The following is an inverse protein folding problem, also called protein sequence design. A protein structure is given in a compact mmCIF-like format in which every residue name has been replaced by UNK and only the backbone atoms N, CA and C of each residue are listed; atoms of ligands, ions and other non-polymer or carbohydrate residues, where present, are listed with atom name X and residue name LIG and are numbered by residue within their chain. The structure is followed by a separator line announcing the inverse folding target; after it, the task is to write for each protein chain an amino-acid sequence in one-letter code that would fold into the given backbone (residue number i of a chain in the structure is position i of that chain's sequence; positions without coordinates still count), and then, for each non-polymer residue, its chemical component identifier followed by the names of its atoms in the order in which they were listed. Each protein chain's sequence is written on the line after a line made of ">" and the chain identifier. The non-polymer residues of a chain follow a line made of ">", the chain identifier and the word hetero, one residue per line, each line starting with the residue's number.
data_IF_797041403200
#
_entry.id   IF_797041403200
#
_cell.length_a   1.000
_cell.length_b   1.000
_cell.length_c   1.000
_cell.angle_alpha   90.00
_cell.angle_beta   90.00
_cell.angle_gamma   90.00
#
_symmetry.space_group_name_H-M   'P 1'
#
loop_
_entity.id
_entity.type
_entity.pdbx_description
1 polymer ?
#
# COMPACT_ATOMS: atom_id res chain seq x y z
N UNK A 1 4.22 42.51 -3.21
CA UNK A 1 4.48 41.62 -4.68
C UNK A 1 4.26 40.22 -3.99
N UNK A 2 2.78 39.46 -3.88
CA UNK A 2 3.11 38.28 -3.36
C UNK A 2 3.32 37.07 -3.94
N UNK A 3 4.03 36.23 -3.72
CA UNK A 3 4.75 34.53 -3.68
C UNK A 3 3.69 33.94 -3.34
N UNK A 4 3.04 33.36 -4.14
CA UNK A 4 2.50 32.64 -3.81
C UNK A 4 2.76 30.95 -3.03
N UNK A 5 2.88 30.59 -1.94
CA UNK A 5 3.18 29.59 -1.68
C UNK A 5 2.34 28.51 -2.26
N UNK A 6 3.39 27.21 -2.45
CA UNK A 6 2.97 25.99 -3.06
C UNK A 6 3.95 24.61 -2.33
N UNK A 7 3.93 24.40 -1.48
CA UNK A 7 4.43 23.24 -1.50
C UNK A 7 3.72 22.45 -0.26
N UNK A 8 2.97 21.41 -0.91
CA UNK A 8 2.46 20.18 -0.71
C UNK A 8 2.97 18.88 -0.48
N UNK A 9 2.79 18.55 1.39
CA UNK A 9 2.52 17.31 1.87
C UNK A 9 2.22 16.29 1.17
N UNK A 10 3.07 15.06 0.74
CA UNK A 10 2.30 13.85 0.25
C UNK A 10 0.85 13.22 0.82
N UNK A 11 0.83 13.42 2.42
CA UNK A 11 0.04 13.51 2.79
C UNK A 11 -1.16 14.14 3.24
N UNK A 12 -1.01 15.46 2.64
CA UNK A 12 -2.11 16.44 2.79
C UNK A 12 -2.75 16.83 1.39
N UNK A 13 -3.13 15.74 0.61
CA UNK A 13 -3.94 16.14 -0.82
C UNK A 13 -5.10 17.35 -0.73
N UNK A 14 -5.55 18.24 -0.96
CA UNK A 14 -6.54 19.15 -1.75
C UNK A 14 -6.72 20.73 -1.16
N UNK A 15 -6.15 21.76 -1.39
CA UNK A 15 -6.83 22.36 -1.54
C UNK A 15 -6.77 23.20 -2.99
N UNK A 16 -7.65 22.86 -4.21
CA UNK A 16 -7.52 23.68 -5.19
C UNK A 16 -8.99 24.50 -5.46
N UNK A 17 -8.73 25.80 -5.70
CA UNK A 17 -9.67 26.51 -5.86
C UNK A 17 -10.87 26.31 -7.05
N UNK A 18 -11.94 26.73 -7.26
CA UNK A 18 -13.04 26.53 -7.85
C UNK A 18 -12.99 27.81 -9.15
N UNK A 19 -12.60 27.83 -10.12
CA UNK A 19 -13.21 28.48 -10.99
C UNK A 19 -13.70 28.06 -12.11
N UNK A 20 -14.88 28.33 -12.45
CA UNK A 20 -15.54 27.89 -13.36
C UNK A 20 -14.87 28.69 -14.74
N UNK A 21 -14.72 27.94 -15.75
CA UNK A 21 -15.03 28.55 -16.74
C UNK A 21 -15.34 27.50 -17.86
N UNK A 22 -16.72 27.51 -18.72
CA UNK A 22 -17.96 26.61 -19.68
C UNK A 22 -17.38 26.81 -21.20
N UNK A 23 -17.19 25.96 -22.18
CA UNK A 23 -17.73 25.45 -23.55
C UNK A 23 -16.29 25.80 -24.43
N UNK A 24 -16.04 24.62 -24.63
CA UNK A 24 -16.82 24.08 -26.40
C UNK A 24 -16.39 22.58 -26.44
N UNK A 25 -17.17 22.17 -27.60
CA UNK A 25 -17.39 20.76 -28.30
C UNK A 25 -16.45 20.31 -28.88
N UNK A 26 -16.11 19.09 -28.85
CA UNK A 26 -16.44 17.77 -29.62
C UNK A 26 -14.91 17.86 -30.30
N UNK A 27 -14.25 17.10 -30.41
CA UNK A 27 -13.95 15.85 -31.73
C UNK A 27 -13.47 14.60 -31.01
N UNK A 28 -13.33 13.20 -30.79
CA UNK A 28 -13.05 12.14 -30.86
C UNK A 28 -11.77 11.91 -31.59
N UNK A 29 -10.73 11.71 -31.07
CA UNK A 29 -9.90 10.64 -31.95
C UNK A 29 -9.39 9.78 -30.56
N UNK A 30 -8.94 8.64 -30.93
CA UNK A 30 -8.53 7.52 -29.98
C UNK A 30 -6.38 7.63 -29.23
N UNK A 31 -6.82 7.88 -28.09
CA UNK A 31 -5.59 8.16 -28.27
C UNK A 31 -5.27 7.15 -26.58
N UNK A 32 -4.06 6.31 -26.99
CA UNK A 32 -3.61 5.41 -25.55
C UNK A 32 -3.25 5.93 -24.62
N UNK A 33 -3.97 6.32 -23.81
CA UNK A 33 -3.73 6.39 -21.75
C UNK A 33 -2.34 5.93 -21.29
N UNK A 34 -1.40 6.58 -21.95
CA UNK A 34 0.27 6.42 -20.62
C UNK A 34 -0.22 8.08 -20.24
N UNK A 35 -0.53 7.05 -18.60
CA UNK A 35 -0.63 8.09 -17.76
C UNK A 35 0.80 8.58 -17.59
N UNK A 36 1.27 10.04 -17.86
CA UNK A 36 2.11 10.61 -17.94
C UNK A 36 1.98 11.15 -16.21
N UNK A 37 3.52 10.16 -15.71
CA UNK A 37 3.64 11.38 -14.40
C UNK A 37 3.90 12.67 -14.75
N UNK A 38 2.75 13.26 -14.28
CA UNK A 38 3.82 14.69 -14.02
C UNK A 38 5.03 14.71 -13.44
N UNK A 39 5.97 14.46 -13.85
CA UNK A 39 7.29 14.80 -13.14
C UNK A 39 7.93 16.35 -13.69
N UNK A 40 7.76 17.22 -12.91
CA UNK A 40 8.19 18.77 -13.28
C UNK A 40 9.17 18.77 -14.07
N UNK A 41 9.27 18.68 -15.50
CA UNK A 41 10.57 18.80 -16.21
C UNK A 41 11.29 20.05 -16.06
N UNK A 42 12.40 20.26 -15.42
CA UNK A 42 13.32 21.33 -14.95
C UNK A 42 14.13 20.62 -16.54
N UNK A 43 14.44 22.01 -17.41
CA UNK A 43 15.41 22.14 -18.43
C UNK A 43 16.60 22.32 -17.95
N UNK A 44 17.38 21.86 -17.75
CA UNK A 44 18.93 22.27 -17.31
C UNK A 44 19.50 23.17 -18.42
N UNK A 45 18.67 24.74 -18.23
CA UNK A 45 19.09 25.73 -19.30
C UNK A 45 19.93 26.53 -18.29
N UNK A 46 21.09 27.16 -18.61
CA UNK A 46 21.71 28.24 -18.51
C UNK A 46 21.85 29.00 -16.91
N UNK A 47 22.61 28.00 -16.32
CA UNK A 47 23.61 28.89 -15.31
C UNK A 47 22.56 30.17 -14.22
N UNK A 48 21.62 29.58 -13.82
CA UNK A 48 21.16 30.06 -12.57
C UNK A 48 21.89 29.87 -11.37
N UNK A 49 23.63 29.78 -11.56
CA UNK A 49 23.92 29.23 -9.88
C UNK A 49 22.78 29.86 -8.88
N UNK A 50 22.30 28.68 -8.45
CA UNK A 50 22.06 28.91 -6.94
C UNK A 50 23.04 29.13 -5.68
N UNK A 51 23.66 30.39 -5.78
CA UNK A 51 24.74 30.11 -4.52
C UNK A 51 24.96 30.23 -3.41
N UNK A 52 23.93 29.08 -2.84
CA UNK A 52 23.72 28.20 -2.24
C UNK A 52 22.55 26.92 -2.05
N UNK A 53 22.99 26.28 -2.78
CA UNK A 53 21.54 25.59 -3.21
C UNK A 53 21.86 24.25 -1.79
N UNK A 54 22.44 24.22 -1.01
CA UNK A 54 22.82 23.13 0.32
C UNK A 54 21.49 23.97 1.51
N UNK A 55 21.69 25.72 1.29
CA UNK A 55 21.32 26.43 2.29
C UNK A 55 19.67 26.18 1.69
N UNK A 56 19.16 26.57 0.61
CA UNK A 56 17.69 26.53 0.17
C UNK A 56 17.44 25.08 0.74
N UNK A 57 18.04 24.08 0.11
CA UNK A 57 17.33 22.61 0.36
C UNK A 57 17.30 22.82 2.11
N UNK A 58 18.02 23.12 3.08
CA UNK A 58 17.62 23.24 4.17
C UNK A 58 16.50 23.70 4.64
N UNK A 59 16.40 24.66 4.17
CA UNK A 59 15.31 25.67 4.38
C UNK A 59 14.14 24.73 4.23
N UNK A 60 14.03 24.19 2.92
CA UNK A 60 12.67 23.56 2.39
C UNK A 60 12.86 22.38 3.62
N UNK A 61 14.08 21.42 3.38
CA UNK A 61 13.65 20.62 4.94
C UNK A 61 13.12 20.49 6.04
N UNK A 62 13.81 21.45 6.37
CA UNK A 62 12.92 22.07 8.04
C UNK A 62 11.72 22.45 8.05
N UNK A 63 11.29 23.05 6.69
CA UNK A 63 9.73 22.95 7.35
C UNK A 63 9.23 21.70 6.88
N UNK A 64 9.45 20.92 5.36
CA UNK A 64 8.86 19.59 5.01
C UNK A 64 8.80 18.57 6.28
N UNK A 65 9.79 18.42 7.36
CA UNK A 65 10.14 17.65 8.41
C UNK A 65 8.86 18.12 9.23
N UNK A 66 8.98 19.76 9.71
CA UNK A 66 7.58 19.85 10.39
C UNK A 66 6.51 19.48 9.78
N UNK A 67 6.24 19.78 8.53
CA UNK A 67 4.79 19.72 8.16
C UNK A 67 4.43 17.87 8.26
N UNK A 68 5.09 17.15 7.73
CA UNK A 68 5.18 15.40 7.89
C UNK A 68 5.29 15.22 9.10
N UNK A 69 6.03 15.58 10.31
CA UNK A 69 5.54 15.34 11.98
C UNK A 69 4.24 15.46 12.28
N UNK A 70 3.93 16.85 11.60
CA UNK A 70 2.46 17.41 12.17
C UNK A 70 1.47 16.04 11.16
N UNK A 71 1.67 15.71 10.31
CA UNK A 71 0.45 15.09 9.71
C UNK A 71 0.26 13.38 10.07
N UNK A 72 1.46 13.22 11.16
CA UNK A 72 1.71 11.84 11.10
C UNK A 72 0.37 11.21 12.35
N UNK A 73 0.05 10.32 12.01
CA UNK A 73 -1.18 9.99 12.79
C UNK A 73 -1.19 9.07 14.07
N UNK A 74 0.52 8.41 13.73
CA UNK A 74 1.03 7.60 14.46
C UNK A 74 2.62 8.07 15.45
N UNK A 75 2.41 9.36 16.21
CA UNK A 75 4.01 9.82 16.05
C UNK A 75 4.70 9.37 17.04
N UNK A 76 3.92 8.56 17.89
CA UNK A 76 4.47 7.86 19.50
C UNK A 76 4.46 6.37 19.22
N UNK A 77 3.62 5.66 18.77
CA UNK A 77 3.29 4.40 18.70
C UNK A 77 2.57 3.63 17.29
N UNK A 78 2.98 2.98 16.78
CA UNK A 78 2.72 1.95 15.51
C UNK A 78 1.23 1.30 15.41
N UNK A 79 0.91 1.19 15.03
CA UNK A 79 -0.75 0.26 14.96
C UNK A 79 -0.09 -1.17 15.65
N UNK A 80 -1.21 -1.89 16.39
CA UNK A 80 -0.68 -2.57 16.86
C UNK A 80 -1.41 -3.98 16.02
N UNK A 81 -0.22 -4.90 15.36
CA UNK A 81 -1.21 -6.44 14.74
C UNK A 81 -1.24 -7.33 15.79
N UNK A 82 -2.65 -7.72 16.31
CA UNK A 82 -2.93 -8.64 17.21
C UNK A 82 -2.15 -10.03 17.00
N UNK A 83 -1.44 -10.74 18.60
CA UNK A 83 -1.13 -12.17 18.48
C UNK A 83 0.50 -11.75 18.14
N UNK A 84 0.46 -10.97 16.78
CA UNK A 84 1.88 -11.04 16.75
C UNK A 84 3.41 -9.95 16.85
N UNK A 85 4.14 -10.86 17.75
CA UNK A 85 5.74 -9.67 18.02
C UNK A 85 6.16 -9.45 16.90
N UNK A 86 6.12 -7.96 16.43
CA UNK A 86 6.98 -7.25 15.61
C UNK A 86 8.09 -6.73 15.80
N UNK A 87 9.05 -6.97 14.80
CA UNK A 87 10.51 -6.52 14.40
C UNK A 87 10.75 -6.25 13.22
N UNK A 88 11.65 -5.01 13.50
CA UNK A 88 12.22 -4.34 12.59
C UNK A 88 13.80 -3.70 12.53
N UNK A 89 13.61 -3.65 11.00
CA UNK A 89 15.06 -3.50 10.87
C UNK A 89 15.73 -2.40 9.63
N UNK A 90 15.67 -1.42 9.59
CA UNK A 90 15.75 -0.45 8.58
C UNK A 90 14.29 -0.45 7.86
N UNK A 91 13.76 -0.50 6.82
CA UNK A 91 12.65 -0.86 6.09
C UNK A 91 12.25 -1.95 6.49
N UNK A 92 12.74 -3.68 6.68
CA UNK A 92 12.12 -4.78 6.87
C UNK A 92 11.27 -4.83 8.29
N UNK A 93 10.22 -5.42 7.95
CA UNK A 93 9.48 -5.65 9.26
C UNK A 93 9.26 -7.10 9.50
N UNK A 94 9.04 -8.30 10.37
CA UNK A 94 9.20 -8.96 10.72
C UNK A 94 8.29 -9.03 11.92
N UNK A 95 7.20 -10.21 11.46
CA UNK A 95 6.15 -10.22 12.30
C UNK A 95 6.42 -11.86 12.65
N UNK A 96 5.98 -12.17 13.90
CA UNK A 96 6.07 -13.61 14.70
C UNK A 96 5.19 -14.36 15.55
N UNK A 97 4.33 -15.03 15.59
CA UNK A 97 3.65 -15.71 16.20
C UNK A 97 3.73 -17.26 16.49
N UNK A 98 3.38 -17.78 17.40
CA UNK A 98 3.70 -19.34 17.78
C UNK A 98 2.30 -19.74 18.36
N UNK A 99 1.80 -20.42 17.32
CA UNK A 99 -0.12 -21.44 17.60
C UNK A 99 0.10 -23.21 17.62
N UNK A 100 0.48 -23.41 19.12
CA UNK A 100 0.50 -24.60 19.35
C UNK A 100 1.52 -25.17 19.22
N UNK A 101 2.39 -25.91 18.29
CA UNK A 101 3.56 -26.54 17.46
C UNK A 101 3.97 -25.67 16.51
N UNK A 102 3.33 -24.88 15.81
CA UNK A 102 3.39 -24.27 14.36
C UNK A 102 3.92 -23.08 14.95
N UNK A 103 4.92 -22.79 13.97
CA UNK A 103 5.49 -20.90 13.85
C UNK A 103 5.23 -19.95 13.09
N UNK A 104 4.58 -18.95 12.64
CA UNK A 104 3.82 -18.22 11.63
C UNK A 104 5.20 -17.05 11.51
N UNK A 105 5.52 -16.80 10.50
CA UNK A 105 6.83 -15.95 10.50
C UNK A 105 6.24 -14.68 9.34
N UNK A 106 5.70 -13.79 9.63
CA UNK A 106 5.63 -12.95 8.12
C UNK A 106 6.57 -11.94 7.44
N UNK A 107 6.69 -11.51 6.60
CA UNK A 107 8.08 -10.89 6.20
C UNK A 107 8.02 -9.64 5.11
N UNK A 108 8.49 -8.27 5.50
CA UNK A 108 7.64 -7.63 4.39
C UNK A 108 8.93 -6.08 4.73
N UNK A 109 8.61 -5.60 3.66
CA UNK A 109 9.44 -4.31 3.49
C UNK A 109 8.65 -3.28 2.63
N UNK A 110 9.02 -1.92 3.32
CA UNK A 110 8.14 -0.63 3.48
C UNK A 110 8.19 0.12 2.12
N UNK A 111 9.76 -0.29 1.26
CA UNK A 111 10.11 0.94 0.36
C UNK A 111 9.79 0.23 -0.79
N UNK A 112 9.11 1.66 -1.95
CA UNK A 112 8.22 2.05 -2.52
C UNK A 112 7.13 0.97 -2.53
N UNK A 113 6.23 0.81 -1.52
CA UNK A 113 5.06 0.11 -1.39
C UNK A 113 3.80 1.45 -1.58
N UNK A 114 3.82 2.51 -1.26
CA UNK A 114 3.11 3.25 -1.66
C UNK A 114 2.06 3.90 -2.58
N UNK A 115 1.05 3.69 -2.88
CA UNK A 115 0.60 3.55 -4.14
C UNK A 115 -0.82 4.82 -4.50
N UNK A 116 -0.12 5.95 -4.63
CA UNK A 116 -1.03 7.10 -5.26
C UNK A 116 -2.22 6.65 -6.20
N UNK A 117 -2.47 5.75 -7.01
CA UNK A 117 -3.51 5.18 -7.83
C UNK A 117 -4.52 5.36 -6.86
N UNK A 118 -4.08 4.39 -5.92
CA UNK A 118 -5.60 4.14 -4.73
C UNK A 118 -5.84 5.11 -3.79
N UNK A 119 -5.46 6.44 -3.89
CA UNK A 119 -5.91 7.31 -3.45
C UNK A 119 -6.82 8.72 -4.56
N UNK A 120 -7.17 8.31 -5.42
CA UNK A 120 -8.04 8.96 -6.57
C UNK A 120 -9.17 8.71 -6.54
N UNK A 121 -9.85 7.39 -5.80
CA UNK A 121 -11.20 6.30 -6.70
C UNK A 121 -11.95 6.38 -5.18
N UNK A 122 -11.85 6.96 -4.02
CA UNK A 122 -12.54 6.40 -2.59
C UNK A 122 -13.14 8.10 -3.00
N UNK A 123 -12.93 9.27 -3.52
CA UNK A 123 -14.18 10.41 -3.50
C UNK A 123 -15.08 10.82 -4.28
N UNK A 124 -15.29 9.91 -5.21
CA UNK A 124 -16.58 9.84 -6.03
C UNK A 124 -18.04 8.76 -5.54
N UNK A 125 -18.11 8.78 -4.19
CA UNK A 125 -18.99 7.85 -3.60
C UNK A 125 -20.01 8.47 -2.15
N UNK A 126 -20.41 9.59 -2.64
CA UNK A 126 -21.87 10.18 -1.46
C UNK A 126 -22.32 11.40 -1.80
N UNK A 127 -22.56 11.41 -2.73
CA UNK A 127 -23.32 13.39 -2.85
C UNK A 127 -25.18 13.09 -3.09
N UNK A 128 -25.57 12.46 -1.46
CA UNK A 128 -26.78 12.27 -1.30
C UNK A 128 -26.46 12.38 0.43
N UNK A 129 -27.60 13.70 -0.08
CA UNK A 129 -27.73 14.77 1.28
C UNK A 129 -28.37 14.20 2.36
N UNK A 130 -27.44 13.66 3.56
CA UNK A 130 -27.88 13.70 4.74
C UNK A 130 -26.81 14.17 5.58
N UNK A 131 -26.37 14.98 6.63
CA UNK A 131 -25.66 15.33 8.02
C UNK A 131 -25.31 14.38 9.02
N UNK A 132 -24.30 13.59 8.54
CA UNK A 132 -23.75 12.61 8.96
C UNK A 132 -22.54 12.88 9.40
N UNK A 133 -21.81 13.24 10.56
CA UNK A 133 -20.75 13.54 11.30
C UNK A 133 -19.45 12.90 9.74
N UNK A 134 -18.61 14.10 9.42
CA UNK A 134 -17.30 14.20 8.41
C UNK A 134 -16.12 13.48 9.04
N UNK A 135 -15.94 11.85 9.20
CA UNK A 135 -14.88 11.45 9.83
C UNK A 135 -14.26 11.81 8.07
N UNK A 136 -13.13 12.78 8.58
CA UNK A 136 -12.02 13.06 7.36
C UNK A 136 -11.55 12.02 6.79
N UNK A 137 -12.23 10.71 5.89
CA UNK A 137 -11.68 10.31 5.31
C UNK A 137 -11.00 11.41 3.88
N UNK A 138 -9.43 12.13 4.42
CA UNK A 138 -8.79 12.22 3.36
C UNK A 138 -8.24 11.20 2.92
N UNK A 139 -8.56 10.82 1.40
CA UNK A 139 -7.86 10.00 0.73
C UNK A 139 -6.37 9.45 0.91
N UNK A 140 -6.29 8.67 1.84
CA UNK A 140 -5.33 8.67 2.54
C UNK A 140 -3.86 7.60 1.72
N UNK A 141 -2.96 8.25 1.46
CA UNK A 141 -2.05 7.35 0.88
C UNK A 141 -1.64 5.68 1.44
N UNK A 142 -1.90 4.81 1.04
CA UNK A 142 -1.85 3.60 1.60
C UNK A 142 -0.55 2.89 0.92
N UNK A 143 0.32 2.23 1.84
CA UNK A 143 1.48 1.38 1.71
C UNK A 143 0.76 -0.49 2.52
N UNK A 144 1.12 -0.82 1.18
CA UNK A 144 0.64 -2.16 0.51
C UNK A 144 1.37 -3.00 -0.30
N UNK A 145 2.65 -3.90 0.81
CA UNK A 145 3.45 -3.93 0.65
C UNK A 145 3.58 -5.85 0.33
N UNK A 146 4.44 -6.29 -0.91
CA UNK A 146 4.64 -7.48 -0.95
C UNK A 146 4.89 -8.05 0.65
N UNK A 147 4.60 -10.10 0.23
CA UNK A 147 4.80 -9.67 2.12
C UNK A 147 5.02 -11.54 1.50
N UNK A 148 5.75 -12.15 2.54
CA UNK A 148 5.97 -13.64 2.89
C UNK A 148 5.30 -13.94 3.93
N UNK A 149 5.07 -15.50 4.04
CA UNK A 149 4.14 -16.18 5.26
C UNK A 149 4.92 -17.61 5.41
N UNK A 150 5.50 -17.57 6.04
CA UNK A 150 6.05 -18.75 6.13
C UNK A 150 5.78 -19.66 7.56
N UNK A 151 5.25 -20.58 7.29
CA UNK A 151 4.44 -22.05 8.63
C UNK A 151 5.51 -22.97 8.68
N UNK A 152 6.05 -22.83 9.65
CA UNK A 152 6.95 -23.69 9.88
C UNK A 152 6.38 -24.96 11.10
N UNK A 153 6.12 -26.30 10.73
CA UNK A 153 6.03 -27.55 11.56
C UNK A 153 6.57 -28.71 10.96
N UNK A 154 6.84 -29.35 12.27
CA UNK A 154 7.56 -30.80 11.80
C UNK A 154 8.91 -30.36 11.37
N UNK A 155 9.50 -28.96 11.93
CA UNK A 155 11.10 -28.90 11.13
C UNK A 155 11.19 -28.55 9.74
N UNK A 156 9.90 -28.37 9.27
CA UNK A 156 9.61 -28.58 7.53
C UNK A 156 8.82 -26.94 7.71
N UNK A 157 9.48 -25.99 6.45
CA UNK A 157 8.66 -24.60 6.18
C UNK A 157 7.54 -25.06 4.89
N UNK A 158 6.68 -24.37 5.05
CA UNK A 158 5.58 -23.45 3.78
C UNK A 158 5.71 -22.64 3.87
N UNK A 159 6.04 -21.98 2.45
CA UNK A 159 6.23 -20.53 2.40
C UNK A 159 5.49 -19.88 1.35
N UNK A 160 4.98 -18.74 1.84
CA UNK A 160 4.20 -18.21 0.64
C UNK A 160 4.77 -16.49 0.16
N UNK A 161 4.56 -16.50 -0.71
CA UNK A 161 4.60 -15.23 -1.57
C UNK A 161 3.21 -14.75 -2.11
N UNK A 162 2.99 -13.12 -1.32
CA UNK A 162 1.94 -12.49 -1.01
C UNK A 162 1.86 -11.20 -1.81
N UNK A 163 0.77 -10.61 -2.60
CA UNK A 163 0.85 -9.47 -3.21
C UNK A 163 -0.69 -9.07 -3.12
N UNK A 164 -1.19 -7.62 -2.83
CA UNK A 164 -2.34 -7.07 -2.59
C UNK A 164 -2.90 -6.58 -4.11
N UNK A 165 -4.20 -7.72 -4.16
CA UNK A 165 -4.64 -6.78 -5.18
C UNK A 165 -5.04 -5.59 -5.58
N UNK A 166 -4.64 -4.76 -7.39
CA UNK A 166 -4.83 -3.84 -7.09
C UNK A 166 -6.20 -3.56 -7.27
N UNK A 167 -6.51 -2.41 -6.18
CA UNK A 167 -7.96 -1.55 -5.95
C UNK A 167 -8.98 -1.80 -7.46
N UNK A 168 -8.28 -1.11 -8.72
CA UNK A 168 -8.66 -1.37 -9.93
C UNK A 168 -8.94 -2.76 -10.63
N UNK A 169 -9.00 -3.65 -10.19
CA UNK A 169 -9.14 -5.15 -10.68
C UNK A 169 -10.75 -4.88 -11.06
N UNK A 170 -11.54 -5.36 -12.52
CA UNK A 170 -12.56 -4.56 -13.03
C UNK A 170 -13.48 -5.88 -13.12
N UNK A 171 -13.20 -6.95 -12.80
CA UNK A 171 -13.26 -8.31 -13.20
C UNK A 171 -13.60 -9.55 -12.20
N UNK A 172 -12.81 -9.23 -11.26
CA UNK A 172 -13.28 -10.17 -10.08
C UNK A 172 -14.46 -10.03 -9.05
N UNK A 173 -15.04 -9.06 -9.90
CA UNK A 173 -16.70 -8.51 -9.25
C UNK A 173 -17.53 -10.17 -9.47
N UNK A 174 -16.89 -10.57 -10.96
CA UNK A 174 -17.89 -11.52 -11.12
C UNK A 174 -17.85 -12.95 -12.03
N UNK A 175 -16.51 -13.27 -11.62
CA UNK A 175 -15.87 -14.54 -11.87
C UNK A 175 -15.79 -15.05 -10.36
N UNK A 176 -16.42 -16.19 -9.50
CA UNK A 176 -16.25 -17.41 -9.41
C UNK A 176 -17.69 -18.07 -8.62
N UNK A 177 -17.82 -18.89 -9.48
CA UNK A 177 -18.72 -19.56 -9.10
C UNK A 177 -20.32 -19.84 -9.54
N UNK A 178 -20.15 -19.96 -10.92
CA UNK A 178 -21.59 -19.93 -11.52
C UNK A 178 -21.72 -21.61 -11.75
N UNK A 179 -21.75 -22.74 -10.79
CA UNK A 179 -22.05 -23.78 -11.36
C UNK A 179 -23.22 -23.93 -12.06
N UNK A 180 -23.70 -23.98 -13.10
CA UNK A 180 -25.30 -23.99 -13.84
C UNK A 180 -25.95 -24.39 -13.12
N UNK A 181 -25.99 -25.34 -12.05
CA UNK A 181 -27.23 -25.87 -12.01
C UNK A 181 -28.07 -25.99 -10.30
N UNK A 182 -27.77 -24.78 -10.11
CA UNK A 182 -28.41 -24.26 -8.04
C UNK A 182 -29.35 -23.29 -8.46
N UNK A 183 -30.44 -22.96 -9.11
CA UNK A 183 -31.27 -21.86 -9.00
C UNK A 183 -32.24 -22.70 -7.78
N UNK A 184 -32.04 -21.46 -6.89
CA UNK A 184 -32.82 -21.62 -5.58
C UNK A 184 -32.10 -21.67 -4.55
N UNK A 185 -31.42 -21.21 -3.61
CA UNK A 185 -31.88 -20.41 -2.07
C UNK A 185 -31.01 -18.76 -1.58
N UNK A 186 -32.18 -18.07 -1.45
CA UNK A 186 -31.41 -17.14 -1.07
C UNK A 186 -30.86 -17.09 0.41
N UNK A 187 -29.49 -16.72 0.30
CA UNK A 187 -28.86 -15.87 1.23
C UNK A 187 -27.87 -14.70 0.90
N UNK A 188 -27.83 -13.66 1.24
CA UNK A 188 -26.92 -12.60 0.86
C UNK A 188 -25.39 -13.40 1.24
N UNK A 189 -24.86 -13.53 0.11
CA UNK A 189 -23.18 -13.31 -0.60
C UNK A 189 -23.02 -12.34 -0.86
N UNK A 190 -22.82 -11.52 0.97
CA UNK A 190 -21.93 -10.65 1.17
C UNK A 190 -20.23 -10.85 -0.29
N UNK A 191 -20.50 -10.49 -1.01
CA UNK A 191 -18.91 -11.16 -1.97
C UNK A 191 -17.42 -10.47 -1.32
N UNK A 192 -17.30 -11.72 -0.43
CA UNK A 192 -16.05 -11.41 0.22
C UNK A 192 -14.43 -11.33 -0.38
N UNK A 193 -14.23 -10.38 -0.79
CA UNK A 193 -12.99 -9.73 -1.81
C UNK A 193 -11.96 -10.37 -1.11
N UNK A 194 -11.20 -11.13 -1.51
CA UNK A 194 -9.47 -11.12 -0.91
C UNK A 194 -9.03 -9.94 -1.03
N UNK A 195 -8.62 -9.29 -0.09
CA UNK A 195 -7.37 -7.98 -0.15
C UNK A 195 -6.35 -8.32 -0.82
N UNK A 196 -5.53 -9.79 -0.81
CA UNK A 196 -4.44 -10.45 -1.31
C UNK A 196 -4.56 -11.82 -2.11
N UNK A 197 -3.57 -11.77 -2.70
CA UNK A 197 -3.16 -13.07 -3.49
C UNK A 197 -2.74 -13.84 -2.77
N UNK A 198 -2.30 -15.16 -3.40
CA UNK A 198 -1.13 -15.93 -2.98
C UNK A 198 -0.13 -15.67 -4.32
N UNK A 199 0.98 -15.37 -4.49
CA UNK A 199 1.76 -15.34 -6.46
C UNK A 199 2.39 -16.72 -6.40
N UNK A 200 2.91 -17.26 -5.13
CA UNK A 200 4.32 -18.40 -5.11
C UNK A 200 4.20 -19.41 -4.05
N UNK A 201 4.32 -20.27 -3.73
CA UNK A 201 4.60 -21.17 -2.29
C UNK A 201 5.29 -22.16 -3.08
N UNK A 202 6.06 -22.50 -1.67
CA UNK A 202 7.16 -23.47 -1.37
C UNK A 202 7.12 -24.14 -0.49
N UNK A 203 8.03 -25.21 -0.43
CA UNK A 203 7.95 -26.15 1.12
C UNK A 203 9.99 -26.54 0.91
N UNK A 204 10.50 -25.96 2.13
CA UNK A 204 11.95 -26.39 1.96
C UNK A 204 11.78 -26.69 3.87
N UNK A 205 13.26 -27.01 4.13
CA UNK A 205 13.73 -27.65 4.89
C UNK A 205 14.78 -26.65 6.02
N UNK A 206 15.04 -25.03 5.10
CA UNK A 206 16.28 -24.08 5.75
C UNK A 206 15.61 -22.55 5.22
N UNK A 207 16.29 -21.77 4.05
CA UNK A 207 16.17 -21.16 3.79
C UNK A 207 15.47 -20.88 2.02
N UNK A 208 14.76 -20.38 1.76
CA UNK A 208 13.83 -19.89 0.66
C UNK A 208 14.87 -19.30 -0.60
N UNK A 209 15.22 -19.65 -0.98
CA UNK A 209 16.47 -19.22 -2.12
C UNK A 209 16.19 -19.56 -3.49
N UNK A 210 16.79 -19.63 -4.60
CA UNK A 210 16.79 -20.34 -5.86
C UNK A 210 17.03 -21.31 -6.09
N UNK A 211 17.71 -22.26 -5.16
CA UNK A 211 17.83 -23.59 -5.27
C UNK A 211 16.54 -24.60 -4.85
N UNK A 212 15.57 -24.17 -4.22
CA UNK A 212 14.05 -24.27 -3.75
C UNK A 212 12.97 -24.42 -4.75
N UNK A 213 12.86 -25.31 -4.90
CA UNK A 213 11.98 -25.39 -6.04
C UNK A 213 10.38 -24.62 -5.78
N UNK A 214 9.68 -23.66 -6.33
CA UNK A 214 8.28 -22.97 -6.20
C UNK A 214 7.44 -22.91 -7.08
N UNK A 215 5.91 -22.83 -6.72
CA UNK A 215 5.23 -23.17 -8.03
C UNK A 215 5.02 -21.69 -7.85
N UNK A 216 4.23 -21.04 -8.79
CA UNK A 216 3.73 -19.67 -9.49
C UNK A 216 1.93 -20.39 -9.54
N UNK A 217 1.27 -19.56 -8.93
CA UNK A 217 -0.06 -20.05 -8.13
C UNK A 217 -0.89 -19.99 -9.61
N UNK A 218 -0.68 -19.14 -10.29
CA UNK A 218 -1.65 -18.78 -11.73
C UNK A 218 -1.88 -20.16 -12.34
N UNK A 219 -1.29 -20.78 -11.95
CA UNK A 219 -0.90 -22.51 -13.19
C UNK A 219 -1.29 -23.49 -12.82
N UNK A 220 -1.48 -23.86 -11.24
CA UNK A 220 -1.99 -24.53 -10.21
C UNK A 220 -3.21 -24.49 -10.48
N UNK A 221 -4.27 -25.73 -9.77
CA UNK A 221 -5.79 -26.08 -9.24
C UNK A 221 -6.26 -25.43 -8.70
N UNK A 222 -7.61 -24.62 -8.85
CA UNK A 222 -8.25 -24.02 -8.44
C UNK A 222 -8.58 -23.82 -6.91
N UNK A 223 -9.11 -25.88 -7.13
CA UNK A 223 -9.34 -26.03 -5.39
C UNK A 223 -8.20 -26.33 -4.88
N UNK A 224 -6.80 -26.44 -5.34
CA UNK A 224 -5.37 -26.36 -4.38
C UNK A 224 -5.78 -25.04 -3.94
N UNK A 225 -5.95 -24.41 -4.58
CA UNK A 225 -5.72 -22.12 -4.49
C UNK A 225 -6.26 -22.12 -3.15
N UNK A 226 -7.72 -22.40 -3.40
CA UNK A 226 -8.44 -22.80 -2.37
C UNK A 226 -8.02 -23.11 -1.01
N UNK A 227 -7.79 -24.37 -1.21
CA UNK A 227 -7.27 -24.94 0.02
C UNK A 227 -5.99 -24.48 0.78
N UNK A 228 -5.16 -23.49 0.21
CA UNK A 228 -3.86 -22.75 0.22
C UNK A 228 -4.56 -21.42 1.12
N UNK A 229 -5.35 -20.88 0.80
CA UNK A 229 -5.84 -19.63 0.79
C UNK A 229 -6.82 -19.93 2.30
N UNK A 230 -7.01 -21.04 2.62
CA UNK A 230 -7.76 -21.26 3.37
C UNK A 230 -6.87 -21.90 4.72
N UNK A 231 -6.16 -22.54 4.61
CA UNK A 231 -4.32 -22.82 5.41
C UNK A 231 -3.87 -21.13 6.13
N UNK A 232 -3.87 -20.47 4.71
CA UNK A 232 -3.72 -19.31 5.87
C UNK A 232 -4.56 -18.22 6.76
N UNK A 233 -5.63 -18.44 6.23
CA UNK A 233 -7.16 -17.75 7.02
C UNK A 233 -6.85 -18.61 8.52
N UNK A 234 -7.06 -20.11 8.34
CA UNK A 234 -6.58 -20.17 9.40
C UNK A 234 -5.72 -20.24 10.60
N UNK A 235 -4.45 -19.85 10.05
CA UNK A 235 -3.43 -19.35 10.54
C UNK A 235 -3.55 -18.05 11.09
N UNK A 236 -4.45 -17.63 11.01
CA UNK A 236 -5.08 -16.05 10.49
C UNK A 236 -4.38 -14.60 10.05
N UNK A 237 -4.19 -15.24 9.22
CA UNK A 237 -3.70 -14.79 7.72
C UNK A 237 -4.90 -14.32 6.63
N UNK A 238 -5.73 -13.59 7.16
CA UNK A 238 -6.90 -13.05 6.38
C UNK A 238 -7.05 -11.63 6.00
N UNK A 239 -8.34 -11.38 5.61
CA UNK A 239 -9.01 -10.00 4.95
C UNK A 239 -8.19 -8.95 6.27
N UNK A 240 -9.04 -9.78 7.64
CA UNK A 240 -8.28 -8.75 8.71
C UNK A 240 -7.11 -8.41 9.16
N UNK A 241 -6.02 -9.39 8.79
CA UNK A 241 -4.91 -9.44 9.10
C UNK A 241 -4.34 -8.35 7.81
N UNK A 242 -4.21 -8.49 6.71
CA UNK A 242 -4.13 -7.68 5.41
C UNK A 242 -4.51 -6.21 5.72
N UNK A 243 -5.84 -6.16 5.97
CA UNK A 243 -5.96 -4.63 6.79
C UNK A 243 -5.46 -3.91 7.63
N UNK A 244 -4.93 -4.74 8.74
CA UNK A 244 -3.83 -4.44 10.02
C UNK A 244 -2.53 -3.98 9.57
N UNK A 245 -1.96 -5.14 8.72
CA UNK A 245 -0.80 -5.06 7.90
C UNK A 245 -0.26 -3.96 6.69
N UNK A 246 -1.54 -3.30 6.17
CA UNK A 246 -1.78 -2.41 5.38
C UNK A 246 -1.04 -0.79 6.08
N UNK A 247 -2.32 -0.63 7.25
CA UNK A 247 -2.42 0.39 8.20
C UNK A 247 -1.04 0.49 9.17
N UNK A 248 -0.28 -0.62 9.57
CA UNK A 248 1.00 -1.02 9.96
C UNK A 248 1.78 -0.34 8.98
N UNK A 249 1.99 -0.40 7.60
CA UNK A 249 2.78 -0.50 7.05
C UNK A 249 2.72 0.74 7.09
N UNK A 250 1.54 1.34 6.48
CA UNK A 250 1.28 3.19 5.68
C UNK A 250 2.02 3.71 7.10
N UNK A 251 1.73 3.42 8.59
CA UNK A 251 2.35 4.28 9.52
C UNK A 251 4.28 4.26 9.49
N UNK A 252 4.45 2.70 9.24
CA UNK A 252 5.85 2.51 9.33
C UNK A 252 7.22 3.45 8.44
N UNK A 253 6.28 3.29 7.31
CA UNK A 253 6.23 3.62 5.87
C UNK A 253 6.35 5.32 5.99
N UNK A 254 5.61 6.18 6.66
CA UNK A 254 6.11 7.35 6.90
C UNK A 254 6.52 7.55 7.91
N UNK A 255 7.18 7.00 8.81
CA UNK A 255 7.99 6.99 10.03
C UNK A 255 9.48 7.01 9.18
N UNK A 256 9.50 6.01 8.19
CA UNK A 256 10.64 5.81 7.57
C UNK A 256 11.13 7.23 6.71
N UNK A 257 10.01 7.36 6.13
CA UNK A 257 10.35 8.64 5.23
C UNK A 257 10.61 9.88 5.61
N UNK A 258 10.09 10.49 6.88
CA UNK A 258 10.22 11.33 8.00
C UNK A 258 11.74 11.44 8.17
N UNK A 259 12.37 9.90 8.58
CA UNK A 259 13.65 9.69 8.73
C UNK A 259 14.62 9.63 8.12
N UNK A 260 13.90 9.77 6.14
CA UNK A 260 15.23 10.19 5.24
C UNK A 260 15.32 11.45 5.31
N UNK A 261 14.20 12.23 5.31
CA UNK A 261 14.55 13.52 5.60
C UNK A 261 15.28 14.05 6.62
N UNK A 262 15.00 13.66 7.64
CA UNK A 262 16.20 13.93 8.44
C UNK A 262 17.48 13.65 8.67
N UNK A 263 18.12 12.43 7.73
CA UNK A 263 19.26 11.79 7.49
C UNK A 263 19.66 13.11 6.15
N UNK A 264 18.29 13.59 5.26
CA UNK A 264 19.27 14.30 4.09
C UNK A 264 19.61 15.52 4.76
N UNK A 265 18.31 16.28 5.51
CA UNK A 265 18.89 17.28 6.31
C UNK A 265 20.20 16.97 7.18
N UNK A 266 20.72 16.23 7.62
CA UNK A 266 21.72 16.57 8.19
C UNK A 266 23.26 16.54 7.04
N UNK A 267 22.95 15.58 6.08
CA UNK A 267 23.93 15.76 5.05
C UNK A 267 24.25 17.20 4.36
N UNK A 268 22.80 17.98 4.30
CA UNK A 268 23.18 19.06 3.66
C UNK A 268 23.81 19.96 4.58
N UNK A 269 23.54 20.01 5.87
CA UNK A 269 24.17 20.59 7.20
C UNK A 269 25.73 20.61 6.97
N UNK A 270 26.16 19.23 6.38
CA UNK A 270 27.68 19.56 6.68
C UNK A 270 28.30 20.36 5.31
#
# INVERSE_FOLDING_TARGET
>A
MAFRNLTRSLFQFTKLTNVNQRLYSSIQRKSCHITQRYVPIRTFSSVQTNDNAYRDLDTFLQKEIQLEKSAQKHPSKLPIIPNFQVQTNGPEVTLSRDIGNEKIVVKFNVTNTVNASDSEQESDLQSTGQEQQITNSSSQLKSRPTFTVDINRGGQTLSFLCSYLPNDYPDSREHNHATENDQKQNHNQENIYEDFQIDEFTIHDGEWNETVYSSDCSVIDGELYDKLLNLLEEHGIGEEFANQLADFSTAYEHRQYIGLLEKLQQFVKK
#
